data_IF_094020700079
#
_entry.id   IF_094020700079
#
_cell.length_a   1.000
_cell.length_b   1.000
_cell.length_c   1.000
_cell.angle_alpha   90.00
_cell.angle_beta   90.00
_cell.angle_gamma   90.00
#
_symmetry.space_group_name_H-M   'P 1'
#
loop_
_entity.id
_entity.type
_entity.pdbx_description
1 polymer ?
#
# COMPACT_ATOMS: atom_id res chain seq x y z
N UNK A 1 -4.41 14.22 18.66
CA UNK A 1 -4.14 12.71 18.52
C UNK A 1 -2.78 13.21 17.95
N UNK A 2 -2.32 13.46 16.87
CA UNK A 2 -1.13 13.46 16.07
C UNK A 2 0.28 13.63 16.98
N UNK A 3 -0.39 15.18 17.40
CA UNK A 3 0.84 15.97 18.36
C UNK A 3 1.15 14.85 19.62
N UNK A 4 0.09 14.83 20.13
CA UNK A 4 0.06 13.73 21.51
C UNK A 4 0.99 12.28 21.07
N UNK A 5 0.45 11.63 19.74
CA UNK A 5 1.34 10.35 19.86
C UNK A 5 3.20 10.96 19.37
N UNK A 6 3.03 12.28 19.12
CA UNK A 6 4.86 12.57 18.94
C UNK A 6 5.25 12.61 19.95
N UNK A 7 4.57 13.31 21.13
CA UNK A 7 4.94 14.00 22.35
C UNK A 7 5.57 12.80 23.10
N UNK A 8 4.30 11.48 23.30
CA UNK A 8 4.58 10.54 24.08
C UNK A 8 5.39 9.59 23.28
N UNK A 9 5.90 9.64 21.72
CA UNK A 9 6.57 8.68 21.36
C UNK A 9 7.15 9.85 20.26
N UNK A 10 8.21 10.44 20.35
CA UNK A 10 8.89 10.89 19.27
C UNK A 10 9.41 10.28 18.28
N UNK A 11 9.65 8.90 18.41
CA UNK A 11 10.56 7.92 17.39
C UNK A 11 9.20 7.18 16.18
N UNK A 12 7.97 6.87 16.97
CA UNK A 12 7.12 6.51 16.26
C UNK A 12 7.00 7.20 14.96
N UNK A 13 6.70 6.13 13.80
CA UNK A 13 6.67 6.79 12.73
C UNK A 13 5.10 6.82 12.48
N UNK A 14 4.32 7.98 11.61
CA UNK A 14 3.13 7.52 11.92
C UNK A 14 2.94 8.07 10.03
N UNK A 15 2.37 6.39 9.43
CA UNK A 15 2.35 6.04 8.81
C UNK A 15 0.82 6.48 8.42
N UNK A 16 -0.19 7.25 8.18
CA UNK A 16 -1.70 7.38 8.25
C UNK A 16 -2.13 7.66 7.66
N UNK A 17 -3.57 7.70 7.57
CA UNK A 17 -4.79 8.60 6.56
C UNK A 17 -4.09 8.49 5.26
N UNK A 18 -5.13 7.86 4.38
CA UNK A 18 -4.77 7.54 2.65
C UNK A 18 -5.74 8.93 2.28
N UNK A 19 -5.46 8.77 1.41
CA UNK A 19 -6.25 10.04 0.50
C UNK A 19 -7.62 10.26 0.44
N UNK A 20 -8.49 9.27 0.81
CA UNK A 20 -9.97 9.56 1.09
C UNK A 20 -9.70 9.98 2.52
N UNK A 21 -9.18 9.73 3.00
CA UNK A 21 -9.40 10.41 4.41
C UNK A 21 -8.85 11.88 4.72
N UNK A 22 -7.61 12.15 3.75
CA UNK A 22 -7.24 13.37 3.59
C UNK A 22 -8.31 14.23 2.97
N UNK A 23 -8.90 13.71 1.55
CA UNK A 23 -9.88 14.82 0.91
C UNK A 23 -11.61 14.40 1.60
N UNK A 24 -11.83 14.00 2.77
CA UNK A 24 -12.46 13.84 3.99
C UNK A 24 -12.49 15.17 4.83
N UNK A 25 -11.31 15.35 5.40
CA UNK A 25 -10.77 16.53 6.83
C UNK A 25 -10.11 17.51 5.67
N UNK A 26 -9.99 17.59 4.70
CA UNK A 26 -10.01 18.98 3.10
C UNK A 26 -11.42 19.34 3.44
N UNK A 27 -12.62 18.99 3.29
CA UNK A 27 -14.07 18.93 2.86
C UNK A 27 -14.37 19.95 4.11
N UNK A 28 -14.47 18.74 5.22
CA UNK A 28 -14.80 19.15 6.15
C UNK A 28 -14.53 20.45 7.02
N UNK A 29 -12.90 20.83 6.56
CA UNK A 29 -12.47 21.87 7.25
C UNK A 29 -12.33 23.11 6.29
N UNK A 30 -13.05 22.58 5.41
CA UNK A 30 -12.72 23.99 4.31
C UNK A 30 -11.49 24.24 4.07
N UNK A 31 -10.24 23.53 3.98
CA UNK A 31 -9.21 23.76 3.34
C UNK A 31 -9.38 23.32 2.02
N UNK A 32 -8.23 23.34 1.17
CA UNK A 32 -7.51 22.60 0.12
C UNK A 32 -6.64 21.58 0.66
N UNK A 33 -6.28 20.79 -0.45
CA UNK A 33 -5.44 19.25 -0.17
C UNK A 33 -4.40 20.06 0.27
N UNK A 34 -3.52 20.81 0.22
CA UNK A 34 -2.01 21.07 0.04
C UNK A 34 -2.04 21.65 1.41
N UNK A 35 -2.83 22.78 2.09
CA UNK A 35 -3.09 23.16 3.48
C UNK A 35 -3.36 21.99 4.00
N UNK A 36 -4.27 21.05 4.21
CA UNK A 36 -4.66 19.80 4.86
C UNK A 36 -3.21 18.97 4.85
N UNK A 37 -2.85 19.09 4.19
CA UNK A 37 -1.37 18.04 4.15
C UNK A 37 -0.41 18.66 4.88
N UNK A 38 -0.05 20.05 4.65
CA UNK A 38 1.01 20.63 5.44
C UNK A 38 0.77 20.69 7.14
N UNK A 39 -0.59 21.41 7.45
CA UNK A 39 -0.88 20.83 9.00
C UNK A 39 -0.74 19.56 9.40
N UNK A 40 -1.13 18.16 8.88
CA UNK A 40 -1.21 16.88 8.84
C UNK A 40 0.19 16.34 9.64
N UNK A 41 1.13 16.82 8.63
CA UNK A 41 2.65 16.92 8.41
C UNK A 41 3.11 18.02 9.97
N UNK A 42 2.74 18.86 9.96
CA UNK A 42 2.81 19.92 11.43
C UNK A 42 2.43 19.31 12.56
N UNK A 43 1.34 18.26 12.70
CA UNK A 43 1.17 17.95 13.65
C UNK A 43 1.69 16.21 13.68
N UNK A 44 2.58 15.84 12.31
CA UNK A 44 3.17 14.47 12.80
C UNK A 44 3.56 13.40 11.88
N UNK A 45 2.71 13.73 11.20
CA UNK A 45 2.29 12.83 10.26
C UNK A 45 3.73 12.60 9.06
N UNK A 46 4.13 11.39 9.24
CA UNK A 46 5.05 11.31 8.38
C UNK A 46 5.59 10.79 7.11
N UNK A 47 4.03 9.62 6.62
CA UNK A 47 3.98 9.38 4.98
C UNK A 47 2.30 9.03 5.08
N UNK A 48 1.79 8.69 4.05
CA UNK A 48 0.27 8.41 3.56
C UNK A 48 0.57 7.16 3.30
N UNK A 49 -0.37 6.12 2.87
CA UNK A 49 -0.66 5.03 2.55
C UNK A 49 -1.43 5.18 1.17
N UNK A 50 -1.51 4.00 0.47
CA UNK A 50 -1.98 4.23 -0.91
C UNK A 50 -3.43 3.95 -0.85
N UNK A 51 -3.89 4.05 0.45
CA UNK A 51 -5.43 3.20 0.67
C UNK A 51 -6.36 3.94 0.06
N UNK A 52 -7.33 2.92 -0.21
CA UNK A 52 -8.20 3.78 -1.09
C UNK A 52 -8.11 3.99 -2.54
N UNK A 53 -7.02 3.36 -3.14
CA UNK A 53 -7.07 3.75 -4.80
C UNK A 53 -7.61 2.52 -5.26
N UNK A 54 -8.00 1.07 -4.78
CA UNK A 54 -8.59 -0.11 -5.73
C UNK A 54 -8.37 -0.23 -6.88
N UNK A 55 -8.97 0.53 -7.60
CA UNK A 55 -8.84 0.18 -8.94
C UNK A 55 -8.97 1.96 -9.37
N UNK A 56 -7.89 2.44 -10.12
CA UNK A 56 -8.50 3.82 -10.59
C UNK A 56 -9.30 4.01 -11.53
N UNK A 57 -10.47 3.47 -12.07
CA UNK A 57 -11.59 4.12 -12.64
C UNK A 57 -12.61 4.06 -11.64
N UNK A 58 -13.59 5.06 -12.11
CA UNK A 58 -14.09 5.84 -11.51
C UNK A 58 -15.69 5.12 -11.48
N UNK A 59 -16.01 4.17 -12.48
CA UNK A 59 -16.90 3.30 -12.68
C UNK A 59 -16.84 2.17 -11.79
N UNK A 60 -15.71 1.29 -11.35
CA UNK A 60 -15.16 0.65 -10.86
C UNK A 60 -15.53 0.99 -9.60
N UNK A 61 -14.73 2.10 -9.13
CA UNK A 61 -14.48 2.89 -7.73
C UNK A 61 -16.22 3.39 -7.06
N UNK A 62 -16.89 3.15 -8.10
CA UNK A 62 -18.56 3.69 -7.63
C UNK A 62 -19.19 2.55 -7.31
N UNK A 63 -19.10 1.49 -8.06
CA UNK A 63 -19.52 0.51 -7.72
C UNK A 63 -19.02 -0.67 -6.54
N UNK A 64 -18.00 -0.41 -6.64
CA UNK A 64 -17.30 -1.41 -5.37
C UNK A 64 -17.29 -0.53 -4.52
N UNK A 65 -16.83 0.91 -3.92
CA UNK A 65 -16.75 1.75 -3.04
C UNK A 65 -17.33 3.17 -2.82
N UNK A 66 -19.00 3.21 -3.02
CA UNK A 66 -19.33 4.53 -3.34
C UNK A 66 -19.30 5.79 -2.48
N UNK A 67 -18.62 5.70 -1.53
CA UNK A 67 -18.19 6.37 -0.27
C UNK A 67 -16.86 7.12 -0.54
N UNK A 68 -16.17 6.30 -1.08
CA UNK A 68 -14.59 6.81 -1.30
C UNK A 68 -14.84 8.50 -2.49
N UNK A 69 -13.52 8.75 -2.15
CA UNK A 69 -13.37 9.97 -3.59
C UNK A 69 -13.15 9.30 -4.87
N UNK A 70 -13.69 9.73 -5.95
CA UNK A 70 -12.64 9.65 -7.47
C UNK A 70 -11.53 9.65 -7.67
N UNK A 71 -11.25 8.67 -8.58
CA UNK A 71 -9.97 7.81 -8.93
C UNK A 71 -8.79 9.99 -9.42
N UNK A 72 -9.56 10.61 -9.84
CA UNK A 72 -8.57 11.80 -10.19
C UNK A 72 -8.33 12.92 -8.79
N UNK A 73 -9.37 12.77 -7.57
CA UNK A 73 -8.97 13.22 -6.32
C UNK A 73 -7.83 12.27 -5.73
N UNK A 74 -8.25 11.17 -5.84
CA UNK A 74 -6.81 10.29 -5.27
C UNK A 74 -5.81 10.22 -6.01
N UNK A 75 -5.10 10.38 -6.85
CA UNK A 75 -3.97 10.98 -7.82
C UNK A 75 -4.13 12.16 -7.45
N UNK A 76 -5.03 13.36 -7.33
CA UNK A 76 -4.58 15.19 -6.61
C UNK A 76 -3.90 14.87 -5.24
N UNK A 77 -4.52 14.00 -4.52
CA UNK A 77 -3.89 14.34 -3.12
C UNK A 77 -2.57 13.35 -3.03
N UNK A 78 -2.28 12.55 -3.78
CA UNK A 78 -0.92 12.07 -3.89
C UNK A 78 0.18 13.10 -5.25
N UNK A 79 -0.35 13.62 -5.83
CA UNK A 79 0.23 14.29 -6.49
C UNK A 79 0.98 15.56 -5.39
N UNK A 80 0.23 16.06 -4.20
CA UNK A 80 0.20 17.26 -4.05
C UNK A 80 1.11 16.27 -2.93
N UNK A 81 0.88 15.33 -1.95
CA UNK A 81 1.95 14.71 -1.41
C UNK A 81 3.39 14.69 -1.63
N UNK A 82 3.42 14.14 -3.23
CA UNK A 82 4.74 14.24 -3.86
C UNK A 82 5.72 15.81 -4.01
N UNK A 83 4.74 16.44 -4.09
CA UNK A 83 5.45 17.87 -4.04
C UNK A 83 6.14 18.32 -2.51
N UNK A 84 4.76 18.24 -1.42
CA UNK A 84 5.44 18.45 0.08
C UNK A 84 6.66 17.86 0.06
N UNK A 85 7.45 16.65 -0.44
CA UNK A 85 8.11 15.74 -0.24
C UNK A 85 7.72 14.31 0.95
N UNK A 86 6.16 14.09 1.12
CA UNK A 86 5.99 13.54 1.90
C UNK A 86 5.88 12.22 1.56
N UNK A 87 6.23 11.33 1.91
CA UNK A 87 6.09 9.56 0.87
C UNK A 87 4.74 8.98 0.97
N UNK A 88 5.05 8.24 0.13
CA UNK A 88 3.61 7.62 -0.04
C UNK A 88 3.97 6.08 -0.52
N UNK A 89 2.88 5.26 -0.53
CA UNK A 89 2.74 4.28 -1.30
C UNK A 89 1.67 4.50 -2.00
N UNK A 90 1.75 3.31 -3.20
CA UNK A 90 0.67 3.42 -4.08
C UNK A 90 -0.15 2.06 -3.81
N UNK A 91 -1.09 1.62 -3.97
CA UNK A 91 -1.69 -0.02 -3.97
C UNK A 91 -3.06 -0.14 -5.20
N UNK A 92 -3.06 -1.15 -5.23
CA UNK A 92 -4.12 -1.75 -6.15
C UNK A 92 -4.76 -3.01 -5.83
N UNK A 93 -6.22 -3.03 -5.50
CA UNK A 93 -7.40 -4.11 -5.00
C UNK A 93 -7.99 -4.55 -6.33
N UNK A 94 -7.67 -5.96 -6.84
CA UNK A 94 -8.10 -6.56 -7.40
C UNK A 94 -8.78 -7.68 -7.17
N UNK A 95 -9.33 -8.18 -8.65
CA UNK A 95 -10.23 -9.71 -8.50
C UNK A 95 -11.28 -9.66 -8.50
N UNK A 96 -12.27 -8.36 -8.14
CA UNK A 96 -13.50 -8.69 -8.05
C UNK A 96 -14.53 -8.06 -9.40
N UNK A 97 -14.57 -6.89 -9.52
CA UNK A 97 -15.37 -6.72 -11.28
C UNK A 97 -14.54 -5.99 -12.62
N UNK A 98 -13.47 -5.75 -11.69
CA UNK A 98 -12.69 -5.16 -12.91
C UNK A 98 -12.06 -5.90 -13.98
N UNK A 99 -11.69 -5.18 -15.37
CA UNK A 99 -10.95 -5.99 -16.24
C UNK A 99 -9.49 -5.84 -16.45
N UNK A 100 -8.90 -6.88 -17.09
CA UNK A 100 -7.14 -6.43 -17.35
C UNK A 100 -6.71 -5.49 -18.25
N UNK A 101 -8.18 -4.92 -18.35
CA UNK A 101 -7.66 -3.60 -19.36
C UNK A 101 -7.26 -2.26 -18.06
N UNK A 102 -8.43 -2.39 -16.87
CA UNK A 102 -8.67 -1.49 -16.05
C UNK A 102 -7.11 -1.74 -14.99
N UNK A 103 -6.87 -2.63 -14.90
CA UNK A 103 -5.63 -2.66 -13.98
C UNK A 103 -4.76 -2.56 -14.74
N UNK A 104 -4.08 -2.36 -16.01
CA UNK A 104 -2.94 -1.88 -16.85
C UNK A 104 -3.06 -0.12 -16.49
N UNK A 105 -4.07 0.14 -16.95
CA UNK A 105 -4.72 1.52 -16.84
C UNK A 105 -4.31 2.30 -15.81
N UNK A 106 -4.78 1.17 -14.52
CA UNK A 106 -4.43 1.95 -12.73
C UNK A 106 -2.70 2.01 -12.94
N UNK A 107 -1.99 0.63 -13.46
CA UNK A 107 -0.53 1.11 -13.10
C UNK A 107 -0.01 2.04 -13.97
N UNK A 108 -0.47 2.47 -15.36
CA UNK A 108 -0.23 3.43 -16.13
C UNK A 108 -0.16 4.55 -15.25
N UNK A 109 -2.01 5.14 -14.61
CA UNK A 109 -1.96 6.28 -14.25
C UNK A 109 -0.82 6.55 -12.96
N UNK A 110 -0.86 5.01 -12.46
CA UNK A 110 0.66 5.59 -10.99
C UNK A 110 2.13 5.23 -11.47
N UNK A 111 2.53 4.95 -12.63
CA UNK A 111 3.79 5.10 -13.17
C UNK A 111 3.80 6.57 -13.80
N UNK A 112 2.37 7.01 -14.51
CA UNK A 112 2.18 8.74 -15.05
C UNK A 112 2.44 9.78 -13.81
N UNK A 113 1.80 9.73 -12.68
CA UNK A 113 2.18 10.34 -11.36
C UNK A 113 3.27 10.10 -11.02
N UNK A 114 3.95 9.00 -10.41
CA UNK A 114 5.10 8.62 -10.29
C UNK A 114 6.61 9.72 -11.04
N UNK A 115 6.02 9.65 -12.51
CA UNK A 115 7.01 9.95 -13.51
C UNK A 115 7.02 11.96 -13.07
N UNK A 116 6.30 12.45 -12.64
CA UNK A 116 5.50 13.83 -12.13
C UNK A 116 5.96 14.24 -10.84
N UNK A 117 6.79 13.21 -10.24
CA UNK A 117 6.75 13.54 -9.07
C UNK A 117 8.84 14.88 -9.01
N UNK A 118 8.47 15.98 -8.45
CA UNK A 118 9.46 16.34 -8.22
C UNK A 118 11.35 15.73 -7.95
N UNK A 119 11.87 15.97 -8.91
CA UNK A 119 13.62 15.24 -8.50
C UNK A 119 13.81 15.58 -7.24
N UNK A 120 14.41 14.21 -6.44
CA UNK A 120 14.98 14.57 -4.90
C UNK A 120 13.58 14.44 -3.95
N UNK A 121 12.57 14.30 -4.96
CA UNK A 121 11.34 13.70 -3.65
C UNK A 121 10.74 11.84 -3.52
N UNK A 122 10.67 12.03 -2.46
CA UNK A 122 10.12 10.96 -2.72
C UNK A 122 9.13 9.80 -3.39
N UNK A 123 7.84 10.50 -3.53
CA UNK A 123 6.89 10.14 -4.13
C UNK A 123 5.92 8.49 -4.26
N UNK A 124 5.84 7.39 -4.92
CA UNK A 124 5.74 6.65 -4.14
C UNK A 124 6.87 5.64 -4.17
N UNK A 125 6.95 5.69 -3.01
CA UNK A 125 8.22 4.18 -2.24
C UNK A 125 8.30 3.14 -2.80
N UNK A 126 7.37 2.35 -2.94
CA UNK A 126 6.53 1.26 -3.16
C UNK A 126 4.97 0.76 -3.57
N UNK A 127 4.98 0.08 -4.49
CA UNK A 127 3.60 -0.87 -4.69
C UNK A 127 3.09 -1.69 -4.51
N UNK A 128 2.09 -2.01 -3.77
CA UNK A 128 1.53 -3.12 -3.08
C UNK A 128 -0.01 -3.62 -3.88
N UNK A 129 0.37 -4.26 -4.52
CA UNK A 129 -0.92 -4.83 -5.08
C UNK A 129 -1.78 -6.11 -4.30
N UNK A 130 -2.87 -6.46 -3.51
CA UNK A 130 -3.75 -7.55 -3.32
C UNK A 130 -4.71 -7.80 -3.38
N UNK A 131 -5.25 -9.41 -3.23
CA UNK A 131 -6.47 -9.64 -4.06
C UNK A 131 -7.15 -9.45 -3.12
N UNK A 132 -8.51 -8.90 -3.72
CA UNK A 132 -9.78 -8.86 -3.14
C UNK A 132 -9.97 -9.68 -2.46
N UNK A 133 -10.82 -10.06 -1.51
CA UNK A 133 -11.09 -11.08 -0.51
C UNK A 133 -12.70 -10.98 -0.29
N UNK A 134 -13.39 -11.53 -0.96
CA UNK A 134 -14.82 -11.67 -1.02
C UNK A 134 -16.06 -12.19 -0.09
N UNK A 135 -15.25 -13.03 0.78
CA UNK A 135 -16.00 -13.49 1.65
C UNK A 135 -16.36 -12.96 2.87
N UNK A 136 -17.99 -12.72 3.37
CA UNK A 136 -18.77 -12.04 4.01
C UNK A 136 -18.85 -10.28 3.67
N UNK A 137 -18.73 -10.29 2.04
CA UNK A 137 -18.29 -8.58 1.67
C UNK A 137 -19.87 -8.06 1.10
N UNK A 138 -20.74 -7.30 1.34
CA UNK A 138 -22.07 -6.78 0.42
C UNK A 138 -21.52 -6.87 -1.43
N UNK A 139 -20.04 -7.23 -2.08
CA UNK A 139 -20.16 -7.50 -3.36
C UNK A 139 -20.19 -8.82 -3.25
N UNK A 140 -19.80 -9.88 -2.45
CA UNK A 140 -20.11 -11.81 -2.02
C UNK A 140 -21.41 -11.53 -2.74
N UNK A 141 -22.74 -10.70 -1.53
CA UNK A 141 -24.20 -10.94 -1.53
C UNK A 141 -24.53 -10.54 -3.29
N UNK A 142 -23.99 -9.78 -3.93
CA UNK A 142 -24.25 -9.17 -5.22
C UNK A 142 -24.10 -10.22 -6.12
N UNK A 143 -23.13 -11.34 -5.71
CA UNK A 143 -22.67 -12.51 -6.79
C UNK A 143 -21.20 -12.41 -7.16
N UNK A 144 -20.55 -11.69 -6.65
CA UNK A 144 -18.88 -11.35 -7.11
C UNK A 144 -17.95 -12.17 -6.14
N UNK A 145 -17.28 -13.33 -6.78
CA UNK A 145 -16.43 -14.06 -6.03
C UNK A 145 -14.69 -13.35 -6.04
N UNK A 146 -14.27 -13.97 -5.36
CA UNK A 146 -12.66 -13.69 -5.80
C UNK A 146 -12.05 -15.35 -6.03
N UNK A 147 -11.92 -15.30 -7.32
CA UNK A 147 -10.89 -16.47 -7.77
C UNK A 147 -9.95 -16.29 -8.29
N UNK A 148 -9.34 -15.11 -7.72
CA UNK A 148 -7.93 -15.05 -8.37
C UNK A 148 -6.71 -16.11 -8.19
N UNK A 149 -6.32 -16.76 -8.93
CA UNK A 149 -5.19 -18.10 -8.66
C UNK A 149 -3.62 -17.62 -8.37
N UNK A 150 -2.94 -18.11 -7.40
CA UNK A 150 -1.37 -17.77 -7.40
C UNK A 150 -1.04 -17.67 -8.85
N UNK A 151 -1.16 -17.94 -9.97
CA UNK A 151 -0.82 -17.74 -11.38
C UNK A 151 -1.39 -16.06 -11.50
N UNK A 152 -2.36 -15.62 -11.57
CA UNK A 152 -2.98 -14.62 -12.03
C UNK A 152 -1.52 -13.59 -10.98
N UNK A 153 -1.94 -13.96 -9.80
CA UNK A 153 -1.48 -12.80 -8.95
C UNK A 153 0.39 -12.80 -9.46
N UNK A 154 0.67 -13.57 -9.55
CA UNK A 154 2.23 -13.46 -10.19
C UNK A 154 2.55 -12.83 -11.63
N UNK A 155 1.07 -13.13 -12.40
CA UNK A 155 1.34 -12.21 -13.49
C UNK A 155 1.01 -10.73 -13.00
N UNK A 156 0.12 -10.26 -11.98
CA UNK A 156 0.11 -8.98 -11.79
C UNK A 156 1.47 -8.23 -11.15
N UNK A 157 1.90 -9.38 -10.50
CA UNK A 157 3.84 -8.44 -10.04
C UNK A 157 4.73 -8.26 -10.78
N UNK A 158 4.57 -9.33 -12.39
CA UNK A 158 5.33 -9.27 -12.89
C UNK A 158 5.25 -8.46 -13.88
N UNK A 159 3.98 -8.08 -14.18
CA UNK A 159 3.63 -6.44 -14.90
C UNK A 159 3.52 -5.81 -14.22
N UNK A 160 3.12 -5.30 -12.93
CA UNK A 160 3.47 -4.36 -11.91
C UNK A 160 5.28 -4.06 -12.34
N UNK A 161 6.48 -4.99 -12.28
CA UNK A 161 7.36 -4.54 -12.13
C UNK A 161 7.80 -3.97 -14.23
N UNK A 162 7.00 -4.70 -14.44
CA UNK A 162 7.54 -3.95 -16.19
C UNK A 162 6.70 -2.54 -16.47
N UNK A 163 5.49 -2.15 -15.84
CA UNK A 163 5.16 -0.77 -15.93
C UNK A 163 5.70 -0.27 -15.31
N UNK A 164 5.49 -0.37 -13.92
CA UNK A 164 6.20 0.87 -12.77
C UNK A 164 7.49 0.68 -12.59
N UNK A 165 8.73 0.72 -13.99
CA UNK A 165 9.94 1.06 -13.86
C UNK A 165 10.69 2.00 -12.91
N UNK A 166 9.38 3.03 -12.80
CA UNK A 166 9.56 4.14 -11.97
C UNK A 166 9.45 4.09 -10.49
N UNK A 167 8.75 2.76 -10.06
CA UNK A 167 8.76 2.67 -8.56
C UNK A 167 9.60 1.33 -8.06
N UNK A 168 10.62 1.93 -7.00
CA UNK A 168 11.87 0.76 -6.67
C UNK A 168 11.46 -0.61 -6.35
N UNK A 169 10.44 -0.27 -5.32
CA UNK A 169 9.49 -1.62 -4.50
C UNK A 169 8.46 -1.85 -4.82
N UNK A 170 8.38 -3.21 -4.95
CA UNK A 170 6.96 -4.03 -5.22
C UNK A 170 6.83 -5.06 -4.03
N UNK A 171 5.94 -4.72 -3.32
CA UNK A 171 5.78 -5.30 -2.16
C UNK A 171 4.89 -6.56 -2.61
N UNK A 172 5.00 -8.25 -2.23
CA UNK A 172 4.23 -9.34 -1.97
C UNK A 172 3.42 -9.11 -1.15
N UNK A 173 1.89 -9.47 -0.96
CA UNK A 173 0.96 -9.44 0.08
C UNK A 173 0.94 -10.88 0.40
N UNK A 174 1.99 -11.19 0.93
CA UNK A 174 1.82 -12.57 1.58
C UNK A 174 0.66 -12.67 2.51
N UNK A 175 -0.15 -11.71 3.08
CA UNK A 175 -1.53 -12.05 4.03
C UNK A 175 -2.72 -12.75 3.30
N UNK A 176 -2.53 -11.90 1.76
CA UNK A 176 -3.79 -12.70 1.21
C UNK A 176 -3.77 -13.62 0.39
N UNK A 177 -2.28 -13.69 0.33
CA UNK A 177 -1.53 -15.30 -1.05
C UNK A 177 -0.86 -16.01 0.12
N UNK A 178 -0.79 -15.91 0.95
CA UNK A 178 0.04 -17.09 1.55
C UNK A 178 1.45 -17.37 1.58
N UNK A 179 1.92 -17.75 1.93
CA UNK A 179 3.75 -17.56 2.13
C UNK A 179 4.65 -17.92 0.74
N UNK A 180 3.71 -19.52 0.26
CA UNK A 180 4.47 -19.86 -1.35
C UNK A 180 4.37 -18.89 -2.33
N UNK A 181 2.86 -18.72 -2.46
CA UNK A 181 2.90 -17.62 -2.98
C UNK A 181 3.98 -16.32 -3.16
N UNK A 182 3.79 -15.74 -1.87
CA UNK A 182 4.78 -14.82 -1.99
C UNK A 182 6.14 -14.75 -2.06
N UNK A 183 6.28 -16.13 -1.93
CA UNK A 183 8.07 -16.31 -2.18
C UNK A 183 8.25 -16.38 -3.38
N UNK A 184 7.24 -17.45 -4.31
CA UNK A 184 7.51 -17.11 -5.79
C UNK A 184 6.89 -15.88 -6.46
N UNK A 185 7.00 -14.89 -6.27
CA UNK A 185 6.37 -13.49 -6.04
C UNK A 185 7.61 -12.47 -6.34
N UNK A 186 8.97 -13.30 -5.47
CA UNK A 186 10.26 -12.41 -4.87
C UNK A 186 10.58 -12.50 -6.55
N UNK A 187 10.75 -14.00 -6.91
CA UNK A 187 11.32 -14.57 -8.42
C UNK A 187 10.44 -13.71 -9.38
N UNK A 188 9.58 -13.46 -9.29
CA UNK A 188 8.44 -12.59 -10.21
C UNK A 188 8.58 -11.09 -10.08
N UNK A 189 9.75 -10.51 -9.73
CA UNK A 189 9.52 -9.18 -9.51
C UNK A 189 9.18 -8.73 -8.37
N UNK A 190 8.67 -9.21 -7.33
CA UNK A 190 8.43 -8.11 -5.74
C UNK A 190 10.13 -8.22 -5.14
N UNK A 191 10.62 -7.34 -4.38
CA UNK A 191 11.69 -7.20 -3.71
C UNK A 191 11.32 -6.91 -1.99
N UNK A 192 9.93 -6.48 -2.05
CA UNK A 192 9.71 -6.86 -0.43
C UNK A 192 8.39 -7.62 0.01
N UNK A 193 8.64 -8.45 1.52
CA UNK A 193 7.25 -9.17 1.75
C UNK A 193 6.69 -8.48 2.55
N UNK A 194 6.72 -7.32 2.94
CA UNK A 194 6.45 -5.62 4.05
C UNK A 194 6.82 -6.14 5.47
N UNK A 195 5.75 -5.95 6.55
CA UNK A 195 6.02 -6.03 7.60
C UNK A 195 4.83 -7.22 8.30
N UNK A 196 5.30 -7.46 9.69
CA UNK A 196 4.44 -8.03 10.98
C UNK A 196 3.54 -6.90 11.27
N UNK A 197 2.22 -7.17 11.57
CA UNK A 197 1.05 -6.78 11.99
C UNK A 197 0.40 -6.93 13.39
N UNK A 198 1.12 -6.18 14.17
CA UNK A 198 0.19 -6.38 15.41
C UNK A 198 -1.37 -6.53 15.63
N UNK A 199 -2.21 -6.09 14.84
CA UNK A 199 -3.30 -5.97 14.45
C UNK A 199 -3.71 -6.54 13.03
N UNK A 200 -4.74 -7.52 12.60
CA UNK A 200 -5.39 -7.42 11.12
C UNK A 200 -6.49 -7.99 11.51
N UNK A 201 -7.51 -7.14 11.33
CA UNK A 201 -9.03 -7.36 11.43
C UNK A 201 -9.47 -7.06 9.74
N UNK A 202 -8.58 -6.72 8.67
CA UNK A 202 -9.55 -6.60 7.44
C UNK A 202 -9.30 -7.64 6.76
N UNK A 203 -8.37 -8.23 6.62
CA UNK A 203 -8.18 -9.14 5.57
C UNK A 203 -8.85 -10.61 6.00
N UNK A 204 -8.32 -10.29 7.75
CA UNK A 204 -9.14 -11.84 8.34
C UNK A 204 -10.45 -12.22 8.50
N UNK A 205 -10.89 -10.93 8.75
CA UNK A 205 -12.67 -10.60 8.35
C UNK A 205 -13.51 -10.98 7.18
N UNK A 206 -12.20 -10.80 6.44
CA UNK A 206 -12.60 -11.70 4.84
C UNK A 206 -12.51 -13.25 4.52
N UNK A 207 -11.97 -13.97 5.65
CA UNK A 207 -11.51 -15.67 5.66
C UNK A 207 -9.73 -15.28 5.31
N UNK A 208 -9.11 -14.63 5.23
CA UNK A 208 -7.62 -14.62 4.80
C UNK A 208 -6.91 -15.13 6.41
N UNK A 209 -5.91 -15.80 6.67
CA UNK A 209 -5.90 -16.74 7.89
C UNK A 209 -4.34 -16.62 7.99
N UNK A 210 -3.60 -15.95 7.16
CA UNK A 210 -2.06 -15.81 6.66
C UNK A 210 -1.23 -15.11 8.26
N UNK A 211 -0.84 -15.81 9.05
CA UNK A 211 0.28 -14.82 10.15
C UNK A 211 1.87 -15.16 9.67
N UNK A 212 2.75 -13.85 9.95
CA UNK A 212 3.89 -14.19 10.50
C UNK A 212 4.21 -13.08 11.21
N UNK A 213 5.60 -14.09 12.19
CA UNK A 213 6.06 -13.00 12.94
C UNK A 213 7.27 -13.07 12.38
N UNK A 214 8.36 -11.80 12.64
CA UNK A 214 9.58 -11.70 12.04
C UNK A 214 10.56 -12.44 11.32
N UNK A 215 10.71 -13.47 12.46
CA UNK A 215 11.73 -14.72 11.65
C UNK A 215 10.67 -15.21 11.17
N UNK A 216 8.96 -15.80 10.47
CA UNK A 216 8.72 -16.55 9.44
C UNK A 216 8.89 -15.60 8.75
N UNK A 217 8.65 -14.50 8.30
CA UNK A 217 9.16 -13.69 7.25
C UNK A 217 10.44 -13.99 7.00
N UNK A 218 11.35 -13.54 7.31
CA UNK A 218 12.98 -14.03 7.44
C UNK A 218 13.07 -15.41 6.52
N UNK A 219 12.80 -16.02 7.39
CA UNK A 219 12.77 -17.88 7.24
C UNK A 219 12.24 -18.24 5.39
N UNK A 220 10.76 -16.94 5.11
CA UNK A 220 10.20 -17.60 4.16
C UNK A 220 11.40 -17.01 2.96
N UNK A 221 11.62 -15.77 2.98
CA UNK A 221 12.89 -14.92 2.10
C UNK A 221 13.84 -16.20 2.28
N UNK A 222 14.11 -16.43 2.87
CA UNK A 222 15.74 -17.50 2.87
C UNK A 222 15.35 -18.91 2.10
N UNK A 223 14.53 -19.70 2.09
CA UNK A 223 13.80 -20.43 1.68
C UNK A 223 13.67 -20.44 0.21
N UNK A 224 12.87 -18.82 -0.51
CA UNK A 224 12.98 -18.11 -1.44
C UNK A 224 14.21 -18.39 -1.90
N UNK A 225 15.43 -18.43 -0.97
CA UNK A 225 17.13 -18.15 -2.11
C UNK A 225 17.67 -16.86 -1.77
N UNK A 226 16.81 -16.22 -1.22
CA UNK A 226 16.96 -14.72 -1.03
C UNK A 226 17.79 -14.39 0.18
N UNK A 227 18.67 -13.51 0.64
CA UNK A 227 18.94 -12.55 1.80
C UNK A 227 17.90 -11.64 2.31
N UNK A 228 16.98 -12.12 3.82
CA UNK A 228 16.49 -10.63 4.20
C UNK A 228 17.53 -9.79 4.73
N UNK A 229 16.60 -9.03 4.73
CA UNK A 229 16.97 -7.71 5.34
C UNK A 229 15.93 -6.66 5.67
N UNK A 230 16.61 -6.12 7.13
CA UNK A 230 15.48 -5.16 7.44
C UNK A 230 15.41 -4.06 6.68
N UNK A 231 13.97 -2.73 6.42
CA UNK A 231 13.98 -2.03 6.41
C UNK A 231 13.46 -1.18 7.29
N UNK A 232 12.94 0.43 7.55
CA UNK A 232 12.09 1.37 7.70
C UNK A 232 11.36 1.53 6.90
N UNK A 233 10.32 2.76 7.06
CA UNK A 233 9.15 3.20 6.17
C UNK A 233 9.52 3.91 4.88
N UNK A 234 10.93 4.33 5.41
CA UNK A 234 11.42 4.79 4.23
C UNK A 234 12.18 4.12 3.20
N UNK A 235 12.01 2.62 3.51
CA UNK A 235 12.97 1.62 2.71
C UNK A 235 14.23 1.56 2.82
N UNK A 236 14.59 2.65 3.86
CA UNK A 236 16.50 2.64 4.36
C UNK A 236 16.14 1.29 4.60
N UNK A 237 17.68 0.68 4.49
CA UNK A 237 18.06 -0.85 5.27
C UNK A 237 18.35 -0.39 6.75
N UNK A 238 18.21 -0.93 7.97
CA UNK A 238 18.69 -1.62 9.20
C UNK A 238 19.50 -2.73 9.51
N UNK A 239 20.29 -2.18 10.08
CA UNK A 239 20.99 -3.98 10.82
C UNK A 239 20.40 -4.89 11.53
N UNK A 240 20.65 -5.71 11.08
CA UNK A 240 20.14 -6.39 12.14
C UNK A 240 21.01 -7.57 13.02
N UNK A 241 20.82 -7.63 15.04
CA UNK A 241 19.66 -7.63 15.29
C UNK A 241 19.68 -5.86 15.43
N UNK A 242 18.46 -5.50 15.43
CA UNK A 242 18.24 -4.19 15.98
C UNK A 242 19.25 -4.15 17.99
N UNK A 243 19.72 -2.81 17.50
CA UNK A 243 20.85 -2.81 19.15
C UNK A 243 19.36 -1.97 19.52
N UNK A 244 19.23 -2.71 21.04
CA UNK A 244 18.87 -2.42 22.32
C UNK A 244 17.70 -0.49 21.86
N UNK A 245 18.68 0.42 20.93
CA UNK A 245 18.33 1.34 20.67
C UNK A 245 17.43 1.59 19.61
N UNK A 246 17.38 0.74 18.96
CA UNK A 246 16.49 0.80 17.74
C UNK A 246 15.32 -0.50 17.96
N UNK A 247 15.20 -0.96 18.79
CA UNK A 247 14.43 -1.73 19.24
C UNK A 247 13.11 -0.69 19.68
N UNK A 248 11.93 -0.48 18.36
CA UNK A 248 11.00 0.46 18.82
C UNK A 248 9.73 -0.20 18.76
N UNK A 249 9.13 -0.30 19.54
CA UNK A 249 7.72 -1.17 19.42
C UNK A 249 6.77 -0.36 18.41
#
# INVERSE_FOLDING_TARGET
>A
MFRELKHRFPQLRLHALGAPEVAHIARISQLDYETTLKRLMAAGLDSLPGAGAEILDNGVRKAISPGKPDADTWLEVMRIAHRLNLPTSATMMYGHIETPRQRIEHLIKIRDLQAKCPAGNYGFIAFIPWVFRSSGTLLEQQGVKSDMSATEYLRIIAMSRIVLNNIRNIQASWLTVGKQTAQLALHGGANDLGSIMIEENVVSSAGAHNSFDAEGIQQAIREAGFTPRLRNQKYEYRLWPLSNSDAIY
#
